data_IF_919895991771
#
_entry.id   IF_919895991771
#
_cell.length_a   1.000
_cell.length_b   1.000
_cell.length_c   1.000
_cell.angle_alpha   90.00
_cell.angle_beta   90.00
_cell.angle_gamma   90.00
#
_symmetry.space_group_name_H-M   'P 1'
#
loop_
_entity.id
_entity.type
_entity.pdbx_description
1 polymer ?
#
# COMPACT_ATOMS: atom_id res chain seq x y z
N UNK A 1 -6.90 -7.35 2.50
CA UNK A 1 -5.75 -6.27 3.60
C UNK A 1 -6.58 -6.00 5.20
N UNK A 2 -7.88 -5.16 5.53
CA UNK A 2 -8.26 -5.10 6.71
C UNK A 2 -8.82 -6.71 7.16
N UNK A 3 -9.33 -7.30 6.26
CA UNK A 3 -9.61 -8.66 7.43
C UNK A 3 -8.47 -9.66 7.51
N UNK A 4 -7.03 -9.73 6.77
CA UNK A 4 -6.02 -10.41 6.85
C UNK A 4 -5.05 -9.87 8.24
N UNK A 5 -4.78 -8.28 8.09
CA UNK A 5 -4.01 -7.98 9.31
C UNK A 5 -5.17 -8.34 10.70
N UNK A 6 -6.01 -8.07 10.56
CA UNK A 6 -7.54 -8.36 11.63
C UNK A 6 -7.00 -9.96 12.20
N UNK A 7 -6.79 -10.81 11.25
CA UNK A 7 -6.82 -12.19 10.98
C UNK A 7 -5.34 -12.41 11.80
N UNK A 8 -4.22 -11.66 11.28
CA UNK A 8 -2.79 -11.61 12.04
C UNK A 8 -2.44 -10.85 13.40
N UNK A 9 -3.75 -10.68 13.85
CA UNK A 9 -3.45 -10.35 15.60
C UNK A 9 -3.78 -8.95 15.63
N UNK A 10 -3.57 -7.69 14.30
CA UNK A 10 -3.54 -6.43 14.26
C UNK A 10 -4.74 -4.99 14.84
N UNK A 11 -4.83 -4.66 15.36
CA UNK A 11 -5.90 -3.78 15.93
C UNK A 11 -5.92 -2.92 15.48
N UNK A 12 -7.33 -2.00 15.12
CA UNK A 12 -7.23 -0.79 14.76
C UNK A 12 -7.43 -0.59 13.32
N UNK A 13 -7.24 -1.49 12.24
CA UNK A 13 -6.72 -1.93 11.08
C UNK A 13 -8.25 -2.07 10.18
N UNK A 14 -9.13 -0.95 10.70
CA UNK A 14 -10.69 -1.33 10.03
C UNK A 14 -10.68 -1.22 8.06
N UNK A 15 -11.78 -1.62 7.69
CA UNK A 15 -11.69 -0.93 5.93
C UNK A 15 -11.75 0.24 5.97
N UNK A 16 -11.97 1.74 6.70
CA UNK A 16 -11.58 2.93 6.55
C UNK A 16 -10.00 3.10 6.80
N UNK A 17 -9.70 2.36 7.73
CA UNK A 17 -8.30 3.30 8.33
C UNK A 17 -7.43 2.50 7.48
N UNK A 18 -7.72 1.63 6.73
CA UNK A 18 -6.58 1.17 5.71
C UNK A 18 -7.23 1.41 4.40
N UNK A 19 -7.76 1.65 3.93
CA UNK A 19 -8.29 3.01 2.76
C UNK A 19 -7.57 3.96 2.85
N UNK A 20 -7.53 4.63 3.84
CA UNK A 20 -7.00 5.74 3.67
C UNK A 20 -4.93 5.73 4.32
N UNK A 21 -4.77 4.60 5.24
CA UNK A 21 -4.00 4.00 4.48
C UNK A 21 -2.69 3.88 3.31
N UNK A 22 -3.97 3.72 2.66
CA UNK A 22 -3.41 2.72 1.16
C UNK A 22 -3.17 4.27 0.23
N UNK A 23 -4.00 5.14 0.72
CA UNK A 23 -3.92 6.33 -0.34
C UNK A 23 -2.87 6.87 0.05
N UNK A 24 -2.68 7.13 1.50
CA UNK A 24 -1.70 7.71 2.31
C UNK A 24 0.52 7.07 1.84
N UNK A 25 0.55 5.72 1.13
CA UNK A 25 1.50 5.16 1.45
C UNK A 25 1.35 4.82 -0.18
N UNK A 26 0.81 5.77 -0.97
CA UNK A 26 0.59 5.57 -2.53
C UNK A 26 0.25 4.60 -3.12
N UNK A 27 -0.78 3.43 -2.60
CA UNK A 27 -1.06 2.36 -2.99
C UNK A 27 -2.02 2.61 -3.56
N UNK A 28 -2.93 3.34 -3.36
CA UNK A 28 -3.69 3.96 -4.50
C UNK A 28 -3.48 5.23 -4.42
N UNK A 29 -4.10 5.78 -5.73
CA UNK A 29 -3.85 7.41 -6.00
C UNK A 29 -5.21 7.81 -6.63
N UNK A 30 -5.64 8.77 -5.55
CA UNK A 30 -7.01 8.65 -5.37
C UNK A 30 -7.33 10.36 -5.34
N UNK A 31 -5.86 11.11 -5.65
CA UNK A 31 -6.18 12.47 -6.03
C UNK A 31 -6.93 13.00 -7.33
N UNK A 32 -7.89 14.00 -6.69
CA UNK A 32 -8.71 14.60 -7.66
C UNK A 32 -8.75 15.55 -8.90
N UNK A 33 -9.37 15.14 -9.71
CA UNK A 33 -9.12 15.67 -11.32
C UNK A 33 -8.50 17.34 -11.08
N UNK A 34 -7.48 17.17 -11.69
CA UNK A 34 -6.66 18.67 -12.13
C UNK A 34 -5.74 18.73 -10.68
N UNK A 35 -5.96 18.25 -9.81
CA UNK A 35 -5.12 17.94 -8.18
C UNK A 35 -3.20 17.87 -9.40
N UNK A 36 -2.49 18.77 -9.11
CA UNK A 36 -1.09 19.67 -9.19
C UNK A 36 -0.30 18.39 -9.04
N UNK A 37 -0.27 17.56 -8.46
CA UNK A 37 0.65 16.24 -7.68
C UNK A 37 0.18 15.13 -8.31
N UNK A 38 -1.18 14.73 -9.01
CA UNK A 38 -2.08 13.65 -9.42
C UNK A 38 -1.58 12.83 -10.83
N UNK A 39 -0.73 13.25 -11.43
CA UNK A 39 0.26 13.15 -12.70
C UNK A 39 1.15 12.66 -11.75
N UNK A 40 2.46 12.97 -11.30
CA UNK A 40 3.34 12.84 -10.82
C UNK A 40 3.02 11.93 -9.69
N UNK A 41 2.28 11.53 -9.00
CA UNK A 41 1.98 10.29 -8.27
C UNK A 41 1.99 9.28 -8.89
N UNK A 42 0.78 9.60 -10.14
CA UNK A 42 1.04 8.26 -11.21
C UNK A 42 1.72 7.49 -11.44
N UNK A 43 2.80 8.61 -12.19
CA UNK A 43 3.99 8.34 -12.80
C UNK A 43 5.27 7.59 -11.68
N UNK A 44 5.38 8.53 -10.59
CA UNK A 44 6.28 7.67 -9.54
C UNK A 44 5.91 6.00 -9.07
N UNK A 45 4.41 5.77 -9.05
CA UNK A 45 3.68 4.43 -8.78
C UNK A 45 4.45 3.19 -10.15
N UNK A 46 4.33 3.92 -11.35
CA UNK A 46 3.87 3.21 -12.39
C UNK A 46 5.51 2.79 -12.38
N UNK A 47 6.40 3.54 -12.25
CA UNK A 47 8.22 3.52 -11.79
C UNK A 47 8.22 2.53 -10.52
N UNK A 48 7.88 2.54 -9.96
CA UNK A 48 7.85 1.64 -8.96
C UNK A 48 7.87 0.10 -8.73
N UNK A 49 9.25 -0.47 -9.29
CA UNK A 49 9.09 -1.80 -8.95
C UNK A 49 8.83 -2.46 -7.62
N UNK A 50 7.92 -3.44 -7.70
CA UNK A 50 7.72 -3.82 -6.44
C UNK A 50 9.14 -4.48 -5.61
N UNK A 51 9.31 -4.61 -4.43
CA UNK A 51 10.53 -5.03 -4.03
C UNK A 51 10.36 -7.11 -3.76
N UNK A 52 10.63 -7.71 -4.80
CA UNK A 52 10.82 -9.13 -4.82
C UNK A 52 11.58 -9.62 -5.42
N UNK A 53 12.98 -10.37 -5.19
CA UNK A 53 12.98 -11.06 -5.47
C UNK A 53 14.39 -11.36 -4.88
N UNK A 54 14.95 -10.82 -3.66
CA UNK A 54 16.17 -11.28 -2.73
C UNK A 54 15.86 -11.56 -1.31
N UNK A 55 14.78 -12.11 -0.92
CA UNK A 55 14.63 -12.86 0.38
C UNK A 55 13.58 -13.38 0.96
N UNK A 56 14.22 -14.77 0.39
CA UNK A 56 13.04 -15.78 0.78
C UNK A 56 14.55 -16.71 1.14
N UNK A 57 14.45 -16.20 2.54
CA UNK A 57 15.83 -16.84 3.79
C UNK A 57 14.26 -18.21 4.05
N UNK A 58 15.10 -19.16 3.90
CA UNK A 58 14.68 -20.48 4.44
C UNK A 58 14.20 -20.01 6.01
N UNK A 59 13.10 -19.65 6.66
CA UNK A 59 12.73 -19.60 7.94
C UNK A 59 13.48 -21.65 8.17
N UNK A 60 14.52 -21.60 9.22
CA UNK A 60 14.47 -22.30 9.72
C UNK A 60 14.32 -22.54 11.33
N UNK A 61 13.09 -22.95 11.59
CA UNK A 61 12.27 -23.35 12.96
C UNK A 61 10.86 -24.01 13.10
#
# INVERSE_FOLDING_TARGET
LSKDLKRRGWRFVGPTTLYAFMQAMGLVNDHLEGCCVRDQAEAARAAFGPPIAESRRPTAY
#
